data_IF_553807034102
#
_entry.id   IF_553807034102
#
_cell.length_a   1.000
_cell.length_b   1.000
_cell.length_c   1.000
_cell.angle_alpha   90.00
_cell.angle_beta   90.00
_cell.angle_gamma   90.00
#
_symmetry.space_group_name_H-M   'P 1'
#
loop_
_entity.id
_entity.type
_entity.pdbx_description
1 polymer ?
#
# COMPACT_ATOMS: atom_id res chain seq x y z
N UNK A 1 6.99 49.81 21.67
CA UNK A 1 6.70 48.67 22.71
C UNK A 1 6.35 47.40 22.47
N UNK A 2 7.28 46.36 22.10
CA UNK A 2 6.58 45.15 22.18
C UNK A 2 6.00 44.54 23.54
N UNK A 3 4.78 44.29 23.27
CA UNK A 3 3.87 44.11 24.92
C UNK A 3 4.43 42.41 25.56
N UNK A 4 4.93 42.16 26.58
CA UNK A 4 6.01 41.05 27.10
C UNK A 4 4.53 40.38 27.48
N UNK A 5 3.44 41.02 27.17
CA UNK A 5 2.22 39.88 27.13
C UNK A 5 1.85 38.94 25.74
N UNK A 6 2.49 39.84 25.02
CA UNK A 6 1.94 39.30 23.61
C UNK A 6 3.48 38.60 22.64
N UNK A 7 4.61 38.60 23.56
CA UNK A 7 5.67 37.77 23.40
C UNK A 7 5.38 36.18 24.39
N UNK A 8 4.74 36.54 25.20
CA UNK A 8 4.30 35.38 26.00
C UNK A 8 3.11 34.32 25.24
N UNK A 9 2.45 35.08 24.75
CA UNK A 9 1.29 34.25 23.89
C UNK A 9 1.73 33.66 22.36
N UNK A 10 2.85 34.67 22.08
CA UNK A 10 3.64 33.46 20.92
C UNK A 10 4.49 32.22 21.27
N UNK A 11 5.23 32.75 22.83
CA UNK A 11 5.76 31.74 22.89
C UNK A 11 4.79 30.30 23.18
N UNK A 12 3.81 30.68 24.08
CA UNK A 12 2.90 30.04 24.27
C UNK A 12 2.15 28.97 23.13
N UNK A 13 1.95 29.98 21.66
CA UNK A 13 1.10 29.46 20.74
C UNK A 13 2.51 28.38 20.37
N UNK A 14 3.81 28.73 19.78
CA UNK A 14 5.07 27.81 19.63
C UNK A 14 4.72 26.68 20.50
N UNK A 15 5.25 26.71 21.44
CA UNK A 15 4.98 25.63 22.39
C UNK A 15 3.72 24.70 22.04
N UNK A 16 2.89 25.00 22.05
CA UNK A 16 1.22 24.59 21.40
C UNK A 16 1.78 23.85 20.63
N UNK A 17 1.65 24.09 19.24
CA UNK A 17 2.27 23.56 18.18
C UNK A 17 3.57 23.31 17.70
N UNK A 18 4.12 23.21 18.85
CA UNK A 18 5.62 22.28 18.63
C UNK A 18 4.98 20.53 19.21
N UNK A 19 4.37 20.79 20.68
CA UNK A 19 3.71 19.71 21.35
C UNK A 19 2.58 18.91 20.54
N UNK A 20 1.82 19.69 19.49
CA UNK A 20 0.96 19.17 18.27
C UNK A 20 1.88 18.01 17.31
N UNK A 21 2.56 18.86 17.02
CA UNK A 21 3.57 18.13 15.79
C UNK A 21 4.26 17.17 16.24
N UNK A 22 4.77 17.31 17.55
CA UNK A 22 5.41 15.73 17.77
C UNK A 22 4.33 14.60 18.03
N UNK A 23 3.09 15.51 18.44
CA UNK A 23 2.15 14.21 18.66
C UNK A 23 1.79 13.53 17.28
N UNK A 24 1.60 14.16 16.51
CA UNK A 24 1.38 14.15 15.11
C UNK A 24 2.35 13.47 14.57
N UNK A 25 3.68 13.60 14.66
CA UNK A 25 5.00 12.40 14.39
C UNK A 25 4.46 11.44 14.62
N UNK A 26 4.57 11.11 16.10
CA UNK A 26 4.56 10.15 16.83
C UNK A 26 3.24 8.83 16.48
N UNK A 27 2.15 9.62 15.92
CA UNK A 27 0.98 8.65 15.80
C UNK A 27 1.53 8.05 14.22
N UNK A 28 2.01 9.30 13.20
CA UNK A 28 2.15 8.85 12.23
C UNK A 28 3.61 7.45 11.92
N UNK A 29 4.64 7.57 12.86
CA UNK A 29 5.43 6.70 13.24
C UNK A 29 5.28 5.61 13.16
N UNK A 30 3.86 5.86 14.14
CA UNK A 30 3.06 4.46 14.89
C UNK A 30 2.24 3.91 14.04
N UNK A 31 1.70 4.71 13.07
CA UNK A 31 1.39 3.95 11.74
C UNK A 31 2.06 3.36 10.89
N UNK A 32 3.17 3.79 10.52
CA UNK A 32 4.06 3.10 9.49
C UNK A 32 4.59 1.74 10.25
N UNK A 33 5.22 2.10 11.81
CA UNK A 33 5.53 1.13 12.09
C UNK A 33 4.49 -0.48 11.89
N UNK A 34 3.16 -0.05 12.48
CA UNK A 34 2.29 -0.86 12.32
C UNK A 34 1.99 -1.51 11.23
N UNK A 35 2.00 -0.54 10.14
CA UNK A 35 2.04 -1.22 8.47
C UNK A 35 3.06 -2.15 8.03
N UNK A 36 4.22 -1.68 8.78
CA UNK A 36 5.51 -2.13 7.93
C UNK A 36 5.94 -3.81 9.34
N UNK A 37 5.21 -4.08 10.40
CA UNK A 37 4.77 -5.09 11.31
C UNK A 37 4.16 -6.17 10.70
N UNK A 38 2.98 -5.70 9.69
CA UNK A 38 2.05 -7.01 9.20
C UNK A 38 3.03 -7.53 7.90
N UNK A 39 2.88 -8.38 7.82
CA UNK A 39 3.70 -9.58 6.53
C UNK A 39 3.06 -9.11 5.05
N UNK A 40 3.72 -9.11 4.51
CA UNK A 40 3.09 -8.80 3.11
C UNK A 40 2.21 -9.98 2.87
N UNK A 41 2.55 -11.23 3.03
CA UNK A 41 1.88 -12.29 2.64
C UNK A 41 2.02 -13.35 4.47
N UNK A 42 0.88 -13.50 4.49
CA UNK A 42 0.49 -14.84 5.55
C UNK A 42 1.46 -16.05 4.88
N UNK A 43 1.61 -16.61 6.11
CA UNK A 43 2.00 -17.94 6.01
C UNK A 43 1.86 -19.25 4.85
N UNK A 44 0.29 -19.26 4.51
CA UNK A 44 -0.18 -19.63 4.12
C UNK A 44 -0.38 -19.44 2.58
N UNK A 45 -0.37 -17.89 2.07
CA UNK A 45 -0.13 -17.24 0.93
C UNK A 45 1.13 -17.54 0.57
N UNK A 46 2.14 -17.49 1.04
CA UNK A 46 3.77 -18.20 1.59
C UNK A 46 4.04 -19.33 0.85
N UNK A 47 3.15 -20.21 1.28
CA UNK A 47 3.29 -21.76 0.66
C UNK A 47 2.22 -21.62 -1.00
N UNK A 48 1.27 -21.60 -0.81
CA UNK A 48 0.50 -21.34 -2.20
C UNK A 48 1.45 -20.57 -3.35
N UNK A 49 2.07 -19.61 -2.78
CA UNK A 49 3.32 -18.77 -4.11
C UNK A 49 4.32 -19.79 -4.10
N UNK A 50 4.79 -20.45 -3.32
CA UNK A 50 6.10 -21.38 -3.51
C UNK A 50 5.42 -22.58 -4.23
N UNK A 51 4.63 -23.23 -3.91
CA UNK A 51 3.87 -24.26 -4.68
C UNK A 51 3.77 -23.88 -6.14
N UNK A 52 3.28 -22.64 -6.65
CA UNK A 52 2.59 -22.44 -7.74
C UNK A 52 4.21 -22.03 -8.67
N UNK A 53 4.80 -21.51 -8.11
CA UNK A 53 6.45 -21.26 -8.52
C UNK A 53 7.20 -22.70 -8.91
N UNK A 54 7.07 -23.19 -8.08
CA UNK A 54 8.00 -24.58 -8.18
C UNK A 54 7.08 -25.48 -9.27
N UNK A 55 5.81 -25.35 -9.42
CA UNK A 55 5.18 -25.97 -10.37
C UNK A 55 5.65 -25.75 -11.64
N UNK A 56 6.03 -23.93 -11.69
CA UNK A 56 6.44 -23.18 -12.75
C UNK A 56 5.50 -22.55 -13.71
N UNK A 57 3.74 -22.42 -12.90
CA UNK A 57 2.69 -22.27 -13.31
C UNK A 57 3.28 -20.73 -13.46
N UNK A 58 3.70 -19.99 -12.74
CA UNK A 58 4.33 -18.50 -12.48
C UNK A 58 5.57 -18.45 -13.21
N UNK A 59 6.28 -19.32 -14.60
CA UNK A 59 6.88 -19.71 -15.37
C UNK A 59 8.63 -19.21 -14.48
N UNK A 60 9.35 -19.43 -15.31
CA UNK A 60 10.69 -19.79 -15.18
C UNK A 60 11.73 -18.53 -13.53
N UNK A 61 11.50 -17.47 -14.35
CA UNK A 61 11.28 -16.70 -13.15
C UNK A 61 11.08 -16.26 -11.68
N UNK A 62 9.64 -16.80 -11.58
CA UNK A 62 9.39 -17.19 -10.38
C UNK A 62 10.00 -18.46 -9.49
N UNK A 63 9.68 -19.64 -11.01
CA UNK A 63 10.82 -21.04 -10.10
C UNK A 63 11.71 -20.70 -9.56
N UNK A 64 12.69 -19.98 -10.09
CA UNK A 64 14.22 -19.38 -10.02
C UNK A 64 14.61 -19.16 -8.66
N UNK A 65 13.16 -17.80 -8.29
CA UNK A 65 13.02 -17.13 -7.13
C UNK A 65 12.84 -18.10 -6.30
N UNK A 66 11.91 -18.63 -5.85
CA UNK A 66 12.11 -20.08 -4.87
C UNK A 66 12.79 -20.56 -4.83
N UNK A 67 13.51 -21.35 -5.89
CA UNK A 67 14.72 -21.76 -5.52
C UNK A 67 15.60 -21.38 -4.31
N UNK A 68 16.00 -20.05 -4.90
CA UNK A 68 16.91 -18.65 -3.91
C UNK A 68 16.59 -18.87 -2.29
N UNK A 69 15.08 -18.05 -2.19
CA UNK A 69 14.29 -18.24 -0.94
C UNK A 69 14.66 -19.82 -0.22
N UNK A 70 13.99 -20.92 -0.95
CA UNK A 70 14.44 -22.59 -0.15
C UNK A 70 16.02 -22.48 0.15
N UNK A 71 16.67 -21.96 -0.63
CA UNK A 71 18.62 -21.91 -0.66
C UNK A 71 18.71 -21.20 0.50
N UNK A 72 18.12 -20.11 0.78
CA UNK A 72 18.08 -19.29 2.04
C UNK A 72 19.51 -18.30 1.40
N UNK A 73 19.21 -18.21 0.18
CA UNK A 73 20.07 -17.37 -0.77
C UNK A 73 19.28 -15.46 -0.54
N UNK A 74 17.55 -15.73 -0.15
CA UNK A 74 16.78 -14.91 -0.33
C UNK A 74 15.66 -14.85 1.00
N UNK A 75 15.34 -13.59 1.13
CA UNK A 75 13.57 -13.97 2.09
C UNK A 75 12.53 -13.09 1.15
N UNK A 76 11.35 -13.85 1.07
CA UNK A 76 10.14 -13.05 0.56
C UNK A 76 10.32 -11.76 1.18
N UNK A 77 10.54 -11.40 2.39
CA UNK A 77 10.42 -10.15 2.89
C UNK A 77 11.69 -8.98 1.71
N UNK A 78 12.81 -9.31 1.83
CA UNK A 78 13.47 -8.67 0.72
C UNK A 78 13.53 -9.01 -0.70
N UNK A 79 12.84 -9.76 -1.20
CA UNK A 79 12.14 -9.02 -2.85
C UNK A 79 11.09 -8.64 -2.67
N UNK A 80 9.88 -9.00 -2.05
CA UNK A 80 8.83 -7.73 -1.85
C UNK A 80 9.10 -6.37 -1.49
N UNK A 81 10.57 -6.31 -0.30
CA UNK A 81 10.57 -4.76 -0.20
C UNK A 81 11.24 -3.98 -1.23
N UNK A 82 11.91 -4.89 -2.38
CA UNK A 82 12.30 -3.93 -3.38
C UNK A 82 14.16 -3.93 -2.65
N UNK A 83 14.52 -4.69 -1.68
CA UNK A 83 16.08 -4.80 -0.86
C UNK A 83 16.54 -6.16 -1.86
N UNK A 84 16.22 -6.72 -2.31
CA UNK A 84 16.35 -8.22 -2.93
C UNK A 84 17.52 -7.88 -4.44
N UNK A 85 18.79 -8.37 -4.10
CA UNK A 85 19.21 -8.80 -5.59
C UNK A 85 18.51 -9.16 -6.74
N UNK A 86 17.51 -10.03 -6.03
CA UNK A 86 16.97 -10.85 -7.32
C UNK A 86 15.32 -10.50 -7.34
N UNK A 87 15.37 -9.49 -6.92
CA UNK A 87 13.44 -8.96 -7.22
C UNK A 87 13.57 -8.50 -8.76
N UNK A 88 14.79 -8.63 -9.41
CA UNK A 88 13.85 -8.05 -10.95
C UNK A 88 13.18 -9.88 -11.51
N UNK A 89 13.67 -10.96 -10.50
CA UNK A 89 12.54 -11.72 -11.11
C UNK A 89 11.28 -11.74 -11.34
N UNK A 90 11.09 -11.14 -9.64
CA UNK A 90 9.35 -11.03 -9.24
C UNK A 90 9.30 -10.36 -9.75
N UNK A 91 9.71 -8.49 -10.64
CA UNK A 91 9.38 -7.56 -11.93
C UNK A 91 9.30 -8.28 -12.82
N UNK A 92 9.74 -9.20 -13.57
CA UNK A 92 9.78 -9.55 -14.57
C UNK A 92 8.68 -10.68 -14.76
N UNK A 93 8.31 -11.21 -13.89
CA UNK A 93 6.95 -11.90 -13.89
C UNK A 93 5.38 -11.07 -13.74
N UNK A 94 5.76 -10.14 -13.03
CA UNK A 94 4.74 -8.87 -12.94
C UNK A 94 4.40 -8.29 -14.24
N UNK A 95 5.37 -7.94 -14.67
CA UNK A 95 5.64 -7.45 -15.99
C UNK A 95 5.01 -8.14 -17.20
N UNK A 96 4.83 -9.76 -17.00
CA UNK A 96 4.75 -10.50 -17.92
C UNK A 96 3.37 -10.70 -17.30
N UNK A 97 2.70 -10.81 -16.63
CA UNK A 97 1.28 -10.35 -15.88
C UNK A 97 0.19 -9.76 -16.15
N UNK A 98 1.30 -8.48 -16.38
CA UNK A 98 0.22 -7.04 -16.57
C UNK A 98 0.09 -7.49 -18.22
N UNK A 99 1.68 -7.45 -18.98
CA UNK A 99 1.06 -7.54 -20.55
C UNK A 99 -0.12 -8.81 -20.63
N UNK A 100 -0.05 -10.12 -20.52
CA UNK A 100 -0.82 -10.80 -20.57
C UNK A 100 -2.39 -10.56 -20.21
N UNK A 101 -2.74 -9.68 -19.10
CA UNK A 101 -3.57 -9.36 -18.92
C UNK A 101 -4.29 -7.66 -18.83
N UNK A 102 -3.33 -7.20 -19.64
CA UNK A 102 -3.83 -5.41 -19.48
C UNK A 102 -5.03 -5.10 -20.01
N UNK A 103 -5.74 -5.78 -20.96
CA UNK A 103 -7.12 -5.28 -21.28
C UNK A 103 -7.77 -5.91 -20.56
N UNK A 104 -7.67 -7.19 -19.36
CA UNK A 104 -8.67 -7.39 -18.17
C UNK A 104 -8.59 -6.16 -17.48
N UNK A 105 -7.55 -5.69 -17.04
CA UNK A 105 -7.45 -4.75 -15.80
C UNK A 105 -7.68 -3.45 -16.55
N UNK A 106 -7.80 -3.01 -17.73
CA UNK A 106 -8.27 -1.92 -17.92
C UNK A 106 -9.76 -2.07 -17.92
N UNK A 107 -10.51 -3.16 -18.61
CA UNK A 107 -12.09 -3.15 -18.66
C UNK A 107 -12.27 -3.15 -17.13
N UNK A 108 -11.72 -3.83 -15.78
CA UNK A 108 -11.97 -4.10 -14.62
C UNK A 108 -11.82 -2.56 -13.94
N UNK A 109 -10.71 -1.29 -14.47
CA UNK A 109 -11.03 0.04 -13.92
C UNK A 109 -11.90 0.64 -14.53
N UNK A 110 -12.36 0.54 -15.89
CA UNK A 110 -13.73 1.28 -16.27
C UNK A 110 -15.21 0.65 -15.52
N UNK A 111 -15.29 -0.84 -14.88
CA UNK A 111 -16.35 -0.82 -14.28
C UNK A 111 -16.09 -0.22 -12.61
N UNK A 112 -14.85 -0.33 -12.36
CA UNK A 112 -14.95 0.07 -10.94
C UNK A 112 -14.89 1.89 -10.79
N UNK A 113 -14.62 2.67 -11.80
CA UNK A 113 -14.85 4.06 -11.95
C UNK A 113 -16.33 4.34 -12.21
N UNK A 114 -17.06 2.96 -13.07
CA UNK A 114 -18.67 3.33 -13.28
C UNK A 114 -19.54 2.74 -11.72
N UNK A 115 -18.71 1.86 -11.21
CA UNK A 115 -19.45 1.36 -9.70
C UNK A 115 -19.26 2.79 -8.79
N UNK A 116 -18.08 3.52 -8.91
CA UNK A 116 -17.52 4.97 -7.82
C UNK A 116 -18.71 5.95 -8.29
N UNK A 117 -18.80 6.23 -9.73
CA UNK A 117 -19.92 7.27 -10.44
C UNK A 117 -21.19 7.15 -10.10
N UNK A 118 -21.60 5.83 -10.07
CA UNK A 118 -22.92 5.38 -9.75
C UNK A 118 -23.25 5.40 -8.49
N UNK A 119 -22.22 4.99 -7.22
CA UNK A 119 -22.47 5.53 -5.71
C UNK A 119 -22.70 6.41 -5.71
N UNK A 120 -21.99 7.59 -6.62
CA UNK A 120 -21.96 9.40 -6.00
C UNK A 120 -23.31 9.38 -6.39
N UNK A 121 -23.61 9.05 -8.18
CA UNK A 121 -24.99 9.67 -8.44
C UNK A 121 -26.46 8.89 -7.46
N UNK A 122 -26.25 8.03 -6.87
CA UNK A 122 -27.01 7.37 -5.80
C UNK A 122 -27.09 8.56 -4.35
N UNK A 123 -26.38 9.22 -4.10
CA UNK A 123 -26.51 10.40 -3.55
C UNK A 123 -26.81 11.73 -3.43
N UNK A 124 -26.81 11.87 -4.64
CA UNK A 124 -27.38 13.29 -5.45
C UNK A 124 -28.78 12.81 -6.31
N UNK A 125 -29.91 12.32 -5.94
CA UNK A 125 -30.79 11.81 -5.95
C UNK A 125 -32.13 12.07 -4.72
N UNK A 126 -31.31 11.60 -3.09
CA UNK A 126 -32.23 11.16 -2.04
C UNK A 126 -32.73 12.30 -1.11
N UNK A 127 -32.09 13.51 -1.62
CA UNK A 127 -32.45 14.75 -0.80
C UNK A 127 -33.00 15.76 -1.16
N UNK A 128 -34.34 15.81 -2.00
CA UNK A 128 -35.10 17.01 -2.32
C UNK A 128 -36.52 16.94 -1.87
N UNK A 129 -36.72 16.77 -0.45
CA UNK A 129 -38.33 16.75 -0.20
C UNK A 129 -38.99 17.71 -1.47
N UNK A 130 -39.19 16.94 -2.06
CA UNK A 130 -40.69 17.64 -2.70
C UNK A 130 -41.94 18.39 -1.64
N UNK A 131 -41.62 19.43 -1.15
CA UNK A 131 -42.37 19.92 -0.18
C UNK A 131 -43.93 20.62 -1.08
N UNK A 132 -45.22 19.78 -1.28
CA UNK A 132 -46.17 20.45 -1.66
C UNK A 132 -46.60 21.66 -1.61
#
# INVERSE_FOLDING_TARGET
MDDPRSQAEILAAISAAREDLAASLADLQATVDQMNARPLLSDEEKEALEEQAASGDLGDDMKTLVEKIRGGEDTWESVFSGESPNGALLQGHLTKMVEEHQDDLALAFEELIEEEEEAKGNFLFDEVPQSD
#
